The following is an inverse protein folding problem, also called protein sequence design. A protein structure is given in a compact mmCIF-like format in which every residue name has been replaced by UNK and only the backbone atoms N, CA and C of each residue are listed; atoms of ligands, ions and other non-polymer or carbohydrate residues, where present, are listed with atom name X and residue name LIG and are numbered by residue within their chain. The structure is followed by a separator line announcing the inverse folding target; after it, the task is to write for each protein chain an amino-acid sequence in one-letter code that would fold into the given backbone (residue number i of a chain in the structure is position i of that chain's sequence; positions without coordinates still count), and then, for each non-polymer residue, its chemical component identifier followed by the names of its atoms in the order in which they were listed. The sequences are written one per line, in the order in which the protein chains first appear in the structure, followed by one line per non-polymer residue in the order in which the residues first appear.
data_IF_023917930749
#
_entry.id   IF_023917930749
#
_cell.length_a   1.000
_cell.length_b   1.000
_cell.length_c   1.000
_cell.angle_alpha   90.00
_cell.angle_beta   90.00
_cell.angle_gamma   90.00
#
_symmetry.space_group_name_H-M   'P 1'
#
loop_
_entity.id
_entity.type
_entity.pdbx_description
1 polymer ?
#
# COMPACT_ATOMS: atom_id res chain seq x y z
N UNK A 1 19.48 44.66 -49.79
CA UNK A 1 19.33 43.95 -51.11
C UNK A 1 20.25 42.67 -50.94
N UNK A 2 19.95 41.65 -50.95
CA UNK A 2 19.65 40.69 -52.03
C UNK A 2 19.27 39.22 -51.86
N UNK A 3 18.19 39.06 -52.60
CA UNK A 3 17.57 38.21 -51.61
C UNK A 3 17.85 36.65 -51.96
N UNK A 4 17.46 35.38 -51.22
CA UNK A 4 18.36 34.23 -51.30
C UNK A 4 17.20 33.66 -52.62
N UNK A 5 17.85 32.89 -53.33
CA UNK A 5 17.25 32.51 -54.96
C UNK A 5 15.88 30.83 -54.23
N UNK A 6 15.05 31.61 -55.30
CA UNK A 6 14.11 30.08 -55.58
C UNK A 6 15.31 28.92 -56.12
N UNK A 7 14.85 27.70 -55.71
CA UNK A 7 15.55 26.43 -56.03
C UNK A 7 16.21 25.73 -55.16
N UNK A 8 16.01 24.97 -54.06
CA UNK A 8 16.39 24.05 -53.52
C UNK A 8 15.06 23.30 -52.86
N UNK A 9 15.28 22.05 -53.07
CA UNK A 9 13.75 21.03 -51.96
C UNK A 9 14.50 20.72 -50.89
N UNK A 10 15.01 21.52 -50.12
CA UNK A 10 16.00 21.14 -48.88
C UNK A 10 15.12 21.34 -47.66
N UNK A 11 14.29 20.35 -47.36
CA UNK A 11 14.12 19.51 -45.93
C UNK A 11 13.61 20.45 -44.80
N UNK A 12 12.35 21.68 -45.34
CA UNK A 12 11.62 21.82 -44.35
C UNK A 12 11.04 20.62 -43.74
N UNK A 13 11.79 19.96 -42.23
CA UNK A 13 11.10 18.82 -41.95
C UNK A 13 10.11 19.82 -40.83
N UNK A 14 8.63 19.46 -41.40
CA UNK A 14 7.49 19.99 -40.93
C UNK A 14 7.67 20.08 -38.96
N UNK A 15 7.74 21.39 -38.47
CA UNK A 15 7.88 21.39 -37.49
C UNK A 15 6.67 21.03 -35.98
N UNK A 16 7.31 19.73 -36.17
CA UNK A 16 5.55 18.99 -35.46
C UNK A 16 5.34 20.20 -34.31
N UNK A 17 4.38 20.05 -34.43
CA UNK A 17 3.52 21.00 -33.31
C UNK A 17 3.55 20.07 -31.77
N UNK A 18 3.68 20.98 -30.75
CA UNK A 18 3.96 20.17 -29.38
C UNK A 18 2.48 19.42 -29.55
N UNK A 19 1.28 19.33 -29.64
CA UNK A 19 0.61 18.21 -29.96
C UNK A 19 1.33 17.20 -30.58
N UNK A 20 1.37 17.12 -32.18
CA UNK A 20 2.07 15.86 -32.54
C UNK A 20 3.71 15.41 -31.58
N UNK A 21 4.17 15.81 -31.15
CA UNK A 21 4.98 15.13 -30.27
C UNK A 21 4.90 14.87 -28.80
N UNK A 22 3.42 15.35 -28.24
CA UNK A 22 3.08 14.24 -27.37
C UNK A 22 2.24 13.04 -27.54
N UNK A 23 1.35 13.21 -28.62
CA UNK A 23 1.11 12.12 -29.56
C UNK A 23 2.02 10.80 -29.52
N UNK A 24 2.69 10.87 -29.74
CA UNK A 24 4.11 10.02 -29.93
C UNK A 24 4.69 9.53 -28.42
N UNK A 25 4.37 10.11 -27.33
CA UNK A 25 4.59 10.16 -26.49
C UNK A 25 3.32 9.44 -24.80
N UNK A 26 2.54 9.37 -25.47
CA UNK A 26 0.85 8.88 -25.00
C UNK A 26 0.88 7.63 -25.16
N UNK A 27 0.31 7.03 -23.94
CA UNK A 27 0.16 5.46 -23.99
C UNK A 27 -1.68 5.34 -23.66
N UNK A 28 -2.42 4.63 -23.96
CA UNK A 28 -3.65 4.72 -23.09
C UNK A 28 -3.38 3.56 -22.30
N UNK A 29 -3.71 4.15 -20.75
CA UNK A 29 -4.24 3.33 -20.04
C UNK A 29 -4.24 1.63 -20.06
N UNK A 30 -5.57 1.56 -21.15
CA UNK A 30 -6.13 0.19 -21.18
C UNK A 30 -5.35 -0.88 -21.97
N UNK A 31 -3.82 -0.15 -22.53
CA UNK A 31 -2.67 -0.77 -23.19
C UNK A 31 -1.32 -0.69 -21.91
N UNK A 32 -1.53 -0.35 -20.71
CA UNK A 32 0.21 0.03 -20.35
C UNK A 32 -0.57 -1.40 -18.81
N UNK A 33 0.91 -1.64 -19.07
CA UNK A 33 0.93 -2.73 -17.37
C UNK A 33 1.45 -1.73 -16.25
N UNK A 34 0.82 -2.21 -14.93
CA UNK A 34 1.52 -1.20 -13.80
C UNK A 34 2.35 -2.04 -13.00
N UNK A 35 2.97 -1.23 -12.34
CA UNK A 35 3.91 -2.09 -11.37
C UNK A 35 3.90 -1.67 -10.15
N UNK A 36 4.43 -1.96 -9.32
CA UNK A 36 4.44 -1.12 -7.75
C UNK A 36 5.48 0.04 -8.02
N UNK A 37 4.83 1.38 -7.70
CA UNK A 37 5.59 2.53 -8.26
C UNK A 37 6.49 3.29 -7.33
N UNK A 38 6.89 1.86 -6.56
CA UNK A 38 8.25 2.38 -6.15
C UNK A 38 9.15 1.38 -5.46
N UNK A 39 10.23 1.09 -5.14
CA UNK A 39 11.52 0.07 -4.53
C UNK A 39 10.92 0.33 -3.20
N UNK A 40 9.77 -0.42 -2.06
CA UNK A 40 9.71 -0.61 -0.92
C UNK A 40 11.18 -1.09 -0.23
N UNK A 41 11.69 0.48 0.53
CA UNK A 41 12.46 -0.48 1.58
C UNK A 41 11.78 -0.97 2.70
N UNK A 42 10.93 -0.13 4.20
CA UNK A 42 10.43 -0.51 5.33
C UNK A 42 8.76 -0.12 4.65
N UNK A 43 8.11 -0.97 5.10
CA UNK A 43 6.63 -1.08 5.80
C UNK A 43 6.28 -1.43 6.98
N UNK A 44 5.42 -0.48 7.59
CA UNK A 44 5.19 -0.05 8.98
C UNK A 44 3.53 0.26 8.38
N UNK A 45 2.42 -0.39 9.18
CA UNK A 45 0.85 -0.71 9.53
C UNK A 45 0.88 -0.04 10.68
N UNK A 46 -0.20 0.93 10.62
CA UNK A 46 -0.53 1.71 12.02
C UNK A 46 -2.16 1.27 12.36
N UNK A 47 -1.99 0.63 13.02
CA UNK A 47 -3.55 0.81 13.93
C UNK A 47 -4.36 1.98 14.62
N UNK A 48 -4.88 2.54 13.86
CA UNK A 48 -5.18 4.09 13.91
C UNK A 48 -6.58 4.14 14.01
N UNK A 49 -7.55 3.66 12.88
CA UNK A 49 -8.58 3.75 13.06
C UNK A 49 -9.93 2.99 14.41
N UNK A 50 -9.63 3.86 14.84
CA UNK A 50 -10.61 4.05 16.79
C UNK A 50 -12.21 2.58 16.59
N UNK A 51 -12.82 2.79 15.42
CA UNK A 51 -13.96 1.88 15.02
C UNK A 51 -13.49 0.69 14.84
N UNK A 52 -12.39 0.13 13.77
CA UNK A 52 -11.67 -0.91 13.65
C UNK A 52 -11.19 -1.33 15.27
N UNK A 53 -10.91 -0.69 15.44
CA UNK A 53 -9.84 -0.98 17.32
C UNK A 53 -11.17 -1.53 17.93
N UNK A 54 -11.92 -0.59 18.35
CA UNK A 54 -13.12 -1.27 19.30
C UNK A 54 -13.37 -2.45 18.50
N UNK A 55 -14.42 -2.79 17.51
CA UNK A 55 -14.46 -3.29 16.83
C UNK A 55 -13.84 -5.03 17.08
N UNK A 56 -12.75 -4.82 17.10
CA UNK A 56 -12.00 -5.69 17.06
C UNK A 56 -11.50 -6.45 18.54
N UNK A 57 -11.12 -4.99 19.78
CA UNK A 57 -10.97 -5.29 20.96
C UNK A 57 -12.65 -5.67 21.67
N UNK A 58 -13.74 -5.39 21.08
CA UNK A 58 -14.66 -6.03 21.88
C UNK A 58 -15.24 -7.78 21.69
N UNK A 59 -14.69 -8.19 20.57
CA UNK A 59 -14.13 -9.79 20.57
C UNK A 59 -13.24 -10.54 21.71
N UNK A 60 -12.45 -9.65 22.21
CA UNK A 60 -11.75 -10.42 22.85
C UNK A 60 -11.23 -9.77 24.77
N UNK A 61 -12.21 -8.31 24.62
CA UNK A 61 -12.53 -7.49 25.81
C UNK A 61 -13.87 -6.67 25.61
N UNK A 62 -14.99 -7.37 26.02
CA UNK A 62 -16.45 -6.25 25.33
C UNK A 62 -16.65 -5.29 26.45
N UNK A 63 -16.54 -5.51 27.46
CA UNK A 63 -16.11 -4.00 28.48
C UNK A 63 -15.40 -2.99 28.18
N UNK A 64 -13.86 -3.54 28.02
CA UNK A 64 -12.92 -2.27 27.52
C UNK A 64 -11.91 -2.93 26.56
N UNK A 65 -12.77 -2.48 25.24
CA UNK A 65 -12.13 -2.61 24.01
C UNK A 65 -10.91 -2.28 23.83
N UNK A 66 -10.88 -0.98 24.01
CA UNK A 66 -9.13 -0.75 23.53
C UNK A 66 -8.23 -0.64 24.59
N UNK A 67 -7.17 -0.88 24.45
CA UNK A 67 -5.77 -0.94 25.31
C UNK A 67 -5.36 0.38 25.64
N UNK A 68 -5.09 0.38 26.98
CA UNK A 68 -4.93 1.58 27.68
C UNK A 68 -3.91 2.67 26.96
N UNK A 69 -2.89 2.22 26.27
CA UNK A 69 -1.97 3.11 24.66
C UNK A 69 -2.50 3.68 24.01
N UNK A 70 -4.07 3.06 23.51
CA UNK A 70 -4.46 3.26 21.79
C UNK A 70 -4.23 4.68 21.83
N UNK A 71 -4.88 5.37 23.00
CA UNK A 71 -5.38 6.83 22.65
C UNK A 71 -3.68 7.77 22.66
N UNK A 72 -2.74 7.08 22.89
CA UNK A 72 -1.60 8.25 23.28
C UNK A 72 -0.11 7.96 22.19
N UNK A 73 -0.32 6.34 21.64
CA UNK A 73 0.53 6.54 20.96
C UNK A 73 -0.07 5.73 19.52
N UNK A 74 0.19 6.29 18.43
CA UNK A 74 -0.08 5.86 16.73
C UNK A 74 0.53 4.70 17.17
N UNK A 75 0.10 2.72 17.43
CA UNK A 75 0.51 1.77 17.46
C UNK A 75 0.75 1.63 16.04
N UNK A 76 1.77 0.72 15.72
CA UNK A 76 1.93 0.41 14.62
C UNK A 76 3.15 -0.77 14.64
N UNK A 77 3.56 -1.48 13.66
CA UNK A 77 4.54 -2.65 13.78
C UNK A 77 4.68 -2.50 11.76
N UNK A 78 6.17 -3.03 12.11
CA UNK A 78 7.17 -3.50 10.94
C UNK A 78 5.91 -4.75 9.77
N UNK A 79 6.31 -4.22 8.90
CA UNK A 79 5.12 -5.33 7.61
C UNK A 79 6.19 -5.63 6.83
N UNK A 80 5.52 -6.78 5.87
CA UNK A 80 6.47 -7.46 5.09
C UNK A 80 6.69 -6.85 3.87
N UNK A 81 7.62 -5.93 3.81
CA UNK A 81 7.88 -5.23 1.82
C UNK A 81 7.68 -5.98 0.98
N UNK A 82 8.75 -7.16 1.36
CA UNK A 82 8.62 -8.17 0.46
C UNK A 82 7.74 -8.84 -0.86
N UNK A 83 6.43 -8.52 0.20
CA UNK A 83 5.19 -8.81 -0.02
C UNK A 83 4.37 -7.90 -0.74
N UNK A 84 4.36 -7.01 -1.01
CA UNK A 84 3.65 -6.06 -1.22
C UNK A 84 3.84 -6.04 -3.04
N UNK A 85 2.56 -6.24 -3.58
CA UNK A 85 1.95 -6.74 -5.08
C UNK A 85 1.57 -5.18 -5.59
N UNK A 86 1.81 -5.02 -6.50
CA UNK A 86 0.71 -4.12 -7.38
C UNK A 86 -0.97 -4.53 -7.09
N UNK A 87 -1.88 -4.09 -7.50
CA UNK A 87 -3.24 -4.58 -7.58
C UNK A 87 -3.34 -5.51 -9.54
N UNK A 88 -4.34 -6.39 -8.79
CA UNK A 88 -5.01 -7.29 -9.98
C UNK A 88 -3.71 -8.18 -9.63
N UNK A 89 -2.23 -8.57 -8.92
CA UNK A 89 -1.70 -9.68 -8.39
C UNK A 89 -2.37 -10.61 -7.76
N UNK A 90 -2.59 -11.69 -7.86
CA UNK A 90 -3.04 -12.81 -7.85
C UNK A 90 -2.41 -13.37 -6.20
N UNK A 91 -3.41 -13.30 -4.94
CA UNK A 91 -2.92 -13.91 -3.69
C UNK A 91 -3.35 -15.11 -3.61
N UNK A 92 -2.33 -15.80 -3.52
CA UNK A 92 -2.73 -17.32 -3.11
C UNK A 92 -3.00 -17.83 -1.70
N UNK A 93 -4.14 -18.32 -1.77
CA UNK A 93 -4.49 -19.31 -0.17
C UNK A 93 -3.35 -19.14 0.62
N UNK A 94 -3.01 -18.50 1.77
CA UNK A 94 -1.84 -19.26 3.03
C UNK A 94 -2.33 -20.12 3.36
N UNK A 95 -0.93 -21.09 3.20
CA UNK A 95 -1.05 -22.51 4.32
C UNK A 95 -0.23 -22.01 5.35
N UNK A 96 -0.69 -23.39 6.49
CA UNK A 96 0.08 -22.48 8.04
C UNK A 96 -0.51 -23.69 9.08
N UNK A 97 0.14 -23.60 10.17
CA UNK A 97 0.07 -24.12 11.64
C UNK A 97 -1.77 -23.53 11.98
N UNK A 98 -2.37 -24.30 12.03
CA UNK A 98 -3.68 -24.36 12.54
C UNK A 98 -3.76 -24.63 13.98
N UNK A 99 -4.70 -24.21 14.81
CA UNK A 99 -4.90 -24.68 16.26
C UNK A 99 -6.85 -24.51 16.16
N UNK A 100 -7.51 -25.47 15.46
CA UNK A 100 -8.99 -25.67 16.01
C UNK A 100 -9.16 -25.37 17.26
N UNK A 101 -10.89 -25.16 17.81
CA UNK A 101 -10.71 -24.76 19.40
C UNK A 101 -11.46 -26.63 19.21
N UNK A 102 -10.24 -26.80 20.98
CA UNK A 102 -10.26 -27.89 21.48
C UNK A 102 -9.62 -29.51 20.95
N UNK A 103 -8.86 -28.81 19.56
CA UNK A 103 -7.74 -29.91 19.36
C UNK A 103 -6.52 -29.88 20.21
N UNK A 104 -5.96 -30.74 20.38
CA UNK A 104 -4.63 -30.80 21.49
C UNK A 104 -3.06 -30.29 21.11
N UNK A 105 -3.51 -30.76 19.34
CA UNK A 105 -2.03 -30.97 18.84
C UNK A 105 -2.44 -29.87 17.39
N UNK A 106 -1.43 -28.67 16.66
CA UNK A 106 -1.60 -27.62 15.91
C UNK A 106 -1.62 -29.04 14.70
N UNK A 107 -2.26 -28.37 13.45
CA UNK A 107 -1.83 -29.00 12.06
C UNK A 107 -1.54 -28.26 10.93
N UNK A 108 -0.70 -28.81 9.75
CA UNK A 108 -0.51 -27.95 8.95
C UNK A 108 -2.05 -28.29 7.83
N UNK A 109 -2.24 -26.58 7.54
CA UNK A 109 -3.51 -26.38 6.43
C UNK A 109 -3.32 -25.23 5.97
N UNK A 110 -4.20 -25.10 4.47
CA UNK A 110 -4.58 -23.54 4.18
C UNK A 110 -5.65 -23.35 5.36
N UNK A 111 -5.45 -21.71 4.96
CA UNK A 111 -6.01 -20.67 5.99
C UNK A 111 -7.61 -20.80 5.99
N UNK A 112 -8.42 -20.87 6.79
CA UNK A 112 -9.51 -21.68 6.76
C UNK A 112 -10.37 -20.02 7.13
N UNK A 113 -9.83 -18.98 7.23
CA UNK A 113 -10.39 -17.63 8.07
C UNK A 113 -9.81 -16.74 6.40
N UNK A 114 -9.56 -16.69 5.51
CA UNK A 114 -9.00 -15.63 4.99
C UNK A 114 -9.87 -13.64 5.03
N UNK A 115 -9.16 -13.13 5.03
CA UNK A 115 -9.84 -11.35 5.34
C UNK A 115 -8.56 -10.39 4.75
N UNK A 116 -9.56 -9.45 4.44
CA UNK A 116 -8.65 -8.54 4.17
C UNK A 116 -8.98 -7.27 4.81
N UNK A 117 -8.19 -6.55 4.91
CA UNK A 117 -8.10 -4.63 5.39
C UNK A 117 -8.07 -3.47 4.42
N UNK A 118 -8.83 -3.09 4.11
CA UNK A 118 -9.18 -2.10 3.84
C UNK A 118 -8.22 -0.82 4.18
N UNK A 119 -7.23 -0.41 3.46
CA UNK A 119 -6.34 0.68 4.05
C UNK A 119 -5.96 1.75 2.71
N UNK A 120 -5.42 2.95 3.68
CA UNK A 120 -4.63 3.64 2.47
C UNK A 120 -3.22 3.98 3.12
N UNK A 121 -2.35 3.41 2.26
CA UNK A 121 -1.34 4.04 2.22
C UNK A 121 -0.29 5.15 1.78
N UNK A 122 1.02 5.26 2.66
CA UNK A 122 1.88 7.18 2.55
C UNK A 122 2.85 6.37 2.30
N UNK A 123 3.29 7.02 0.87
CA UNK A 123 4.85 7.31 0.63
C UNK A 123 5.28 8.26 1.04
N UNK A 124 6.75 7.89 1.84
CA UNK A 124 7.83 8.88 2.36
C UNK A 124 8.66 9.71 1.08
N UNK A 125 8.66 10.11 0.67
CA UNK A 125 9.77 11.14 -0.35
C UNK A 125 10.78 11.14 0.32
N UNK A 126 10.94 11.98 1.06
CA UNK A 126 11.92 12.58 2.03
C UNK A 126 11.84 11.87 3.58
N UNK A 127 13.28 11.00 3.67
CA UNK A 127 13.88 10.31 4.45
C UNK A 127 14.36 11.34 5.53
N UNK A 128 14.94 10.88 7.26
CA UNK A 128 15.43 11.48 8.32
C UNK A 128 16.46 10.81 8.16
N UNK A 129 17.54 11.69 8.77
CA UNK A 129 19.26 10.69 9.44
C UNK A 129 18.99 10.12 10.72
N UNK A 130 19.18 9.10 10.69
CA UNK A 130 19.27 8.32 12.15
C UNK A 130 19.07 9.11 12.99
N UNK A 131 18.87 9.07 14.22
CA UNK A 131 18.64 9.55 15.66
C UNK A 131 18.21 10.64 15.49
N UNK A 132 17.62 11.74 14.03
CA UNK A 132 17.30 12.91 14.07
C UNK A 132 15.83 12.84 13.87
N UNK A 133 15.18 13.02 14.83
CA UNK A 133 13.57 12.66 14.12
C UNK A 133 12.61 13.72 14.16
N UNK A 134 11.62 13.56 13.46
CA UNK A 134 11.13 14.88 12.32
C UNK A 134 9.68 15.25 13.02
N UNK A 135 10.00 16.63 13.22
CA UNK A 135 8.68 17.32 14.11
C UNK A 135 7.51 17.43 13.28
N UNK A 136 6.84 17.30 13.86
CA UNK A 136 4.91 17.24 13.58
C UNK A 136 4.73 17.79 12.94
N UNK A 137 5.44 19.57 12.82
CA UNK A 137 5.22 20.60 12.21
C UNK A 137 5.40 20.21 10.29
N UNK A 138 6.70 19.32 10.38
CA UNK A 138 7.19 19.10 9.22
C UNK A 138 6.73 17.83 8.40
N UNK A 139 5.68 17.12 9.19
CA UNK A 139 5.35 15.74 8.62
C UNK A 139 4.93 15.66 7.43
N UNK A 140 3.88 16.58 7.00
CA UNK A 140 3.75 16.60 5.72
C UNK A 140 4.95 16.82 4.89
N UNK A 141 5.26 17.91 4.90
CA UNK A 141 6.45 18.10 3.94
C UNK A 141 7.38 16.57 3.94
N UNK A 142 7.00 15.39 4.45
CA UNK A 142 7.79 14.39 4.33
C UNK A 142 6.93 13.15 3.03
N UNK A 143 5.71 13.96 3.31
CA UNK A 143 4.96 12.44 2.47
C UNK A 143 4.51 13.17 0.42
N UNK A 144 5.21 11.95 -0.40
CA UNK A 144 5.06 12.26 -1.27
C UNK A 144 4.11 12.26 -1.60
N UNK A 145 2.97 11.03 -1.34
CA UNK A 145 1.41 10.66 -1.96
C UNK A 145 0.64 9.14 -1.38
N UNK A 146 0.03 9.39 -1.72
CA UNK A 146 -0.69 8.26 -1.27
C UNK A 146 -1.30 7.57 -2.16
N UNK A 147 -1.88 5.56 -1.59
CA UNK A 147 -2.20 4.86 -2.04
C UNK A 147 -3.28 3.97 -1.68
N UNK A 148 -4.17 3.53 -2.38
CA UNK A 148 -5.02 2.68 -1.29
C UNK A 148 -4.16 1.28 -1.62
N UNK A 149 -4.47 0.68 -0.48
CA UNK A 149 -4.24 -0.71 -0.08
C UNK A 149 -4.94 -1.88 0.28
N UNK A 150 -4.54 -2.98 0.02
CA UNK A 150 -5.45 -3.88 0.64
C UNK A 150 -4.85 -4.66 1.42
N UNK A 151 -4.36 -4.93 2.98
CA UNK A 151 -3.68 -6.18 3.60
C UNK A 151 -4.59 -7.78 3.79
N UNK A 152 -3.64 -8.94 3.11
CA UNK A 152 -4.55 -9.97 2.87
C UNK A 152 -3.92 -10.49 4.45
N UNK A 153 -4.48 -11.15 5.36
CA UNK A 153 -4.49 -11.49 6.96
C UNK A 153 -4.88 -13.01 6.54
N UNK A 154 -4.59 -13.75 7.02
CA UNK A 154 -4.39 -15.31 7.41
C UNK A 154 -5.02 -15.29 8.93
N UNK A 155 -6.13 -15.45 9.60
CA UNK A 155 -7.16 -15.07 10.37
C UNK A 155 -7.32 -16.86 10.70
N UNK A 156 -5.88 -17.26 11.39
CA UNK A 156 -5.18 -18.66 11.74
C UNK A 156 -5.58 -18.96 13.50
N UNK A 157 -5.86 -17.89 14.44
CA UNK A 157 -5.90 -18.67 15.54
C UNK A 157 -6.50 -17.23 16.17
N UNK A 158 -7.93 -18.05 16.29
CA UNK A 158 -9.05 -17.56 16.90
C UNK A 158 -9.29 -18.73 18.56
N UNK A 159 -8.92 -18.53 19.13
CA UNK A 159 -9.56 -18.93 20.84
C UNK A 159 -9.82 -17.75 21.47
N UNK A 160 -11.40 -17.74 20.49
CA UNK A 160 -12.03 -16.67 20.89
C UNK A 160 -13.53 -16.59 20.32
N UNK A 161 -14.76 -16.97 21.21
CA UNK A 161 -15.87 -17.55 21.39
C UNK A 161 -16.87 -17.05 19.61
N UNK A 162 -17.02 -17.99 18.85
CA UNK A 162 -18.44 -17.77 18.06
C UNK A 162 -19.28 -17.98 18.47
N UNK A 163 -20.42 -17.24 18.32
CA UNK A 163 -22.05 -17.41 18.06
C UNK A 163 -22.58 -16.01 17.75
N UNK A 164 -22.92 -15.76 16.52
CA UNK A 164 -23.58 -15.02 15.93
C UNK A 164 -23.21 -14.43 14.41
#
# INVERSE_FOLDING_TARGET
GSPCGAGSPGCCAPERTRSGRLAAALVPQSAAQFAVPARIGDYTDFYTSIHHATAVGRLFRPDQPLLPNYKWVPIAYHGRASSIVVSGAGVRRPRGQLMPRGAEWPHVGPSERLDYELELGVFIGRGNRLGEPIPIERAEEHVFGLACSTTGRPVTCRHGNTSR
#
